data_IF_760465308967
#
_entry.id   IF_760465308967
#
_cell.length_a   1.000
_cell.length_b   1.000
_cell.length_c   1.000
_cell.angle_alpha   90.00
_cell.angle_beta   90.00
_cell.angle_gamma   90.00
#
_symmetry.space_group_name_H-M   'P 1'
#
loop_
_entity.id
_entity.type
_entity.pdbx_description
1 polymer ?
#
# COMPACT_ATOMS: atom_id res chain seq x y z
N UNK A 1 -71.38 -39.90 21.64
CA UNK A 1 -71.10 -38.54 21.45
C UNK A 1 -70.08 -38.39 22.15
N UNK A 2 -69.08 -37.57 21.78
CA UNK A 2 -68.50 -36.72 21.07
C UNK A 2 -67.98 -35.91 22.19
N UNK A 3 -66.29 -35.27 22.47
CA UNK A 3 -65.45 -35.20 21.48
C UNK A 3 -64.23 -35.04 22.38
N UNK A 4 -63.01 -34.89 22.06
CA UNK A 4 -61.89 -34.52 22.21
C UNK A 4 -61.53 -33.02 22.97
N UNK A 5 -61.00 -32.85 23.64
CA UNK A 5 -59.64 -32.17 23.38
C UNK A 5 -58.53 -32.09 25.09
N UNK A 6 -57.26 -32.85 23.81
CA UNK A 6 -55.99 -33.02 24.69
C UNK A 6 -55.34 -31.18 24.57
N UNK A 7 -54.90 -30.50 25.58
CA UNK A 7 -54.47 -29.30 26.32
C UNK A 7 -53.17 -28.93 26.38
N UNK A 8 -52.30 -29.53 25.24
CA UNK A 8 -51.09 -29.57 25.12
C UNK A 8 -50.89 -27.97 24.36
N UNK A 9 -50.41 -26.87 25.43
CA UNK A 9 -50.18 -25.72 25.31
C UNK A 9 -48.35 -25.99 25.20
N UNK A 10 -48.41 -25.67 23.77
CA UNK A 10 -47.19 -25.39 22.89
C UNK A 10 -45.99 -24.45 24.10
N UNK A 11 -44.97 -25.13 23.83
CA UNK A 11 -43.32 -23.45 23.61
C UNK A 11 -42.96 -24.71 22.45
N UNK A 12 -42.22 -23.60 21.56
CA UNK A 12 -41.95 -23.93 20.32
C UNK A 12 -40.42 -22.89 20.57
N UNK A 13 -39.37 -23.33 20.00
CA UNK A 13 -38.26 -22.85 19.14
C UNK A 13 -36.93 -22.25 20.18
N UNK A 14 -36.29 -22.75 20.32
CA UNK A 14 -35.12 -21.79 20.83
C UNK A 14 -34.04 -22.18 19.51
N UNK A 15 -34.70 -22.40 18.47
CA UNK A 15 -32.98 -22.07 17.41
C UNK A 15 -31.95 -21.01 17.78
N UNK A 16 -31.21 -21.26 18.49
CA UNK A 16 -30.08 -20.84 18.92
C UNK A 16 -29.35 -19.92 17.57
N UNK A 17 -29.70 -18.85 16.96
CA UNK A 17 -29.19 -17.77 16.22
C UNK A 17 -27.46 -17.64 16.61
N UNK A 18 -26.36 -18.07 16.34
CA UNK A 18 -24.90 -17.79 16.50
C UNK A 18 -25.31 -16.12 17.08
N UNK A 19 -24.93 -15.39 18.01
CA UNK A 19 -25.20 -14.15 18.72
C UNK A 19 -23.87 -13.60 17.80
N UNK A 20 -23.94 -12.48 17.71
CA UNK A 20 -23.17 -11.58 16.75
C UNK A 20 -21.94 -11.58 16.67
N UNK A 21 -21.59 -11.33 18.36
CA UNK A 21 -20.22 -11.33 18.51
C UNK A 21 -19.46 -12.41 18.16
N UNK A 22 -19.83 -13.76 18.00
CA UNK A 22 -19.22 -14.95 17.47
C UNK A 22 -18.72 -15.08 15.98
N UNK A 23 -19.27 -14.51 15.26
CA UNK A 23 -18.91 -13.55 13.92
C UNK A 23 -18.07 -12.85 13.91
N UNK A 24 -18.14 -11.60 14.64
CA UNK A 24 -17.09 -10.43 14.90
C UNK A 24 -15.77 -11.36 15.17
N UNK A 25 -15.73 -12.37 15.91
CA UNK A 25 -14.56 -13.10 16.14
C UNK A 25 -13.98 -14.21 15.30
N UNK A 26 -14.95 -14.26 14.78
CA UNK A 26 -14.37 -15.85 13.58
C UNK A 26 -13.88 -14.83 12.27
N UNK A 27 -14.61 -13.27 11.95
CA UNK A 27 -14.07 -12.58 11.05
C UNK A 27 -12.85 -11.52 11.58
N UNK A 28 -12.99 -11.47 12.54
CA UNK A 28 -11.78 -10.64 13.75
C UNK A 28 -10.25 -12.11 13.36
N UNK A 29 -10.52 -13.39 13.49
CA UNK A 29 -9.63 -14.52 13.54
C UNK A 29 -9.18 -14.74 11.85
N UNK A 30 -10.22 -14.80 10.86
CA UNK A 30 -10.03 -14.78 9.59
C UNK A 30 -9.39 -13.94 8.94
N UNK A 31 -9.09 -12.41 9.27
CA UNK A 31 -8.72 -11.65 9.14
C UNK A 31 -7.17 -11.40 9.31
N UNK A 32 -7.02 -12.13 10.31
CA UNK A 32 -5.61 -11.98 10.57
C UNK A 32 -4.70 -13.32 10.52
N UNK A 33 -5.44 -14.95 10.41
CA UNK A 33 -4.81 -16.16 10.22
C UNK A 33 -5.29 -16.42 9.10
N UNK A 34 -5.63 -15.98 7.86
CA UNK A 34 -5.52 -16.40 6.76
C UNK A 34 -4.59 -15.87 5.49
N UNK A 35 -4.28 -14.49 6.23
CA UNK A 35 -2.83 -13.94 5.80
C UNK A 35 -1.52 -14.68 6.29
N UNK A 36 -1.65 -15.14 7.52
CA UNK A 36 -0.59 -15.96 8.04
C UNK A 36 -0.28 -16.89 7.27
N UNK A 37 -1.52 -18.19 7.19
CA UNK A 37 -1.33 -19.25 6.38
C UNK A 37 -1.24 -19.01 5.02
N UNK A 38 -1.07 -18.34 4.27
CA UNK A 38 -1.28 -17.87 3.04
C UNK A 38 0.22 -17.56 2.25
N UNK A 39 0.94 -17.05 3.78
CA UNK A 39 2.33 -16.63 3.36
C UNK A 39 2.97 -18.07 3.75
N UNK A 40 2.32 -19.03 4.28
CA UNK A 40 3.31 -20.09 4.04
C UNK A 40 2.97 -20.83 2.68
N UNK A 41 2.43 -20.52 2.21
CA UNK A 41 2.31 -21.25 0.76
C UNK A 41 3.83 -20.87 -0.17
N UNK A 42 3.92 -19.08 0.04
CA UNK A 42 4.92 -18.78 -0.56
C UNK A 42 6.50 -19.01 -0.85
N UNK A 43 7.09 -19.24 -1.28
CA UNK A 43 8.48 -19.36 -1.16
C UNK A 43 9.16 -18.12 0.05
N UNK A 44 9.91 -18.72 0.81
CA UNK A 44 10.81 -17.84 1.82
C UNK A 44 11.12 -16.10 1.52
N UNK A 45 11.23 -16.32 0.23
CA UNK A 45 11.76 -15.06 -0.52
C UNK A 45 11.13 -13.74 -0.22
N UNK A 46 9.48 -14.19 -0.15
CA UNK A 46 8.40 -13.66 -0.01
C UNK A 46 8.34 -12.71 0.72
N UNK A 47 8.82 -13.56 2.49
CA UNK A 47 8.45 -12.83 3.41
C UNK A 47 9.75 -12.09 3.59
N UNK A 48 10.72 -12.20 3.15
CA UNK A 48 11.80 -10.87 3.44
C UNK A 48 11.79 -10.35 2.70
N UNK A 49 11.24 -9.99 1.45
CA UNK A 49 10.39 -8.95 0.43
C UNK A 49 9.88 -8.14 1.23
N UNK A 50 9.08 -8.82 1.73
CA UNK A 50 7.86 -7.44 2.20
C UNK A 50 9.06 -7.02 3.75
N UNK A 51 9.83 -7.72 4.57
CA UNK A 51 10.26 -7.04 5.43
C UNK A 51 11.08 -5.86 4.71
N UNK A 52 11.97 -5.79 3.86
CA UNK A 52 12.23 -5.17 3.15
C UNK A 52 11.38 -3.52 2.97
N UNK A 53 10.44 -3.81 2.03
CA UNK A 53 9.36 -3.15 2.17
C UNK A 53 8.44 -2.13 2.51
N UNK A 54 9.15 -3.04 4.06
CA UNK A 54 8.46 -2.39 5.27
C UNK A 54 9.46 -1.69 5.62
N UNK A 55 10.41 -2.00 5.54
CA UNK A 55 11.48 -1.18 5.78
C UNK A 55 11.54 0.58 4.42
N UNK A 56 11.30 -0.01 3.85
CA UNK A 56 11.17 1.21 2.70
C UNK A 56 10.32 2.57 3.01
N UNK A 57 9.20 2.10 3.66
CA UNK A 57 8.52 2.97 3.84
C UNK A 57 9.25 4.27 4.70
N UNK A 58 10.31 4.38 5.94
CA UNK A 58 10.70 5.10 6.22
C UNK A 58 11.33 6.20 5.51
N UNK A 59 12.13 5.45 4.23
CA UNK A 59 12.72 6.15 3.60
C UNK A 59 11.97 6.67 2.57
N UNK A 60 11.09 6.17 2.24
CA UNK A 60 10.31 7.56 1.56
C UNK A 60 9.50 8.76 2.22
N UNK A 61 9.41 8.36 3.54
CA UNK A 61 8.83 9.70 4.01
C UNK A 61 10.21 10.28 4.18
N UNK A 62 11.13 9.97 4.35
CA UNK A 62 12.71 11.00 4.61
C UNK A 62 12.59 11.49 3.19
N UNK A 63 12.40 10.93 2.02
CA UNK A 63 12.94 11.71 1.03
C UNK A 63 11.23 12.86 0.60
N UNK A 64 10.23 12.24 0.89
CA UNK A 64 9.20 13.34 0.68
C UNK A 64 9.86 14.23 1.30
N UNK A 65 10.19 14.55 2.84
CA UNK A 65 10.52 15.42 3.24
C UNK A 65 12.05 16.51 2.76
N UNK A 66 12.87 15.72 2.21
CA UNK A 66 13.89 16.76 1.77
C UNK A 66 13.53 16.73 0.27
N UNK A 67 12.77 16.49 -0.16
CA UNK A 67 12.26 17.07 -1.39
C UNK A 67 11.41 18.24 -1.20
N UNK A 68 10.43 18.27 -0.57
CA UNK A 68 9.34 19.36 0.35
C UNK A 68 10.83 20.63 0.38
N UNK A 69 11.86 20.20 1.54
CA UNK A 69 12.98 21.28 2.09
C UNK A 69 14.00 22.19 0.73
N UNK A 70 13.93 21.01 0.01
CA UNK A 70 14.78 21.42 -1.25
C UNK A 70 13.62 22.77 -1.90
N UNK A 71 12.57 22.33 -2.24
CA UNK A 71 11.55 22.95 -2.96
C UNK A 71 11.09 24.41 -2.09
N UNK A 72 10.66 24.24 -1.09
CA UNK A 72 11.14 25.33 -0.26
C UNK A 72 12.55 26.14 -0.53
N UNK A 73 13.50 25.57 -0.55
CA UNK A 73 14.65 26.29 -0.64
C UNK A 73 15.11 27.52 -1.66
N UNK A 74 14.69 26.20 -2.83
CA UNK A 74 14.73 26.63 -4.32
C UNK A 74 13.45 28.46 -4.22
N UNK A 75 12.55 27.85 -3.81
CA UNK A 75 11.25 28.83 -3.94
C UNK A 75 11.75 30.52 -2.83
N UNK A 76 12.48 30.16 -2.04
CA UNK A 76 12.59 31.18 -0.64
C UNK A 76 14.02 31.74 -1.34
N UNK A 77 15.05 31.25 -2.10
CA UNK A 77 16.27 31.74 -2.90
C UNK A 77 15.51 32.59 -3.75
N UNK A 78 14.47 32.65 -4.59
CA UNK A 78 13.97 33.37 -5.66
C UNK A 78 13.84 34.84 -5.01
N UNK A 79 12.96 34.73 -3.93
CA UNK A 79 12.42 36.09 -3.10
C UNK A 79 13.53 36.54 -2.38
N UNK A 80 14.12 35.85 -1.83
CA UNK A 80 15.52 36.62 -1.23
C UNK A 80 17.34 35.74 -1.44
N UNK A 81 18.05 35.99 -1.87
CA UNK A 81 18.83 34.99 -2.49
C UNK A 81 19.68 34.79 -0.42
N UNK A 82 19.51 33.51 -0.51
CA UNK A 82 20.17 32.80 0.83
C UNK A 82 21.76 32.90 0.91
N UNK A 83 21.59 33.50 2.46
CA UNK A 83 23.00 33.95 2.69
C UNK A 83 23.93 32.68 3.33
N UNK A 84 24.65 32.70 4.76
CA UNK A 84 25.13 31.48 5.28
C UNK A 84 23.98 30.33 5.33
N UNK A 85 24.56 29.05 4.74
CA UNK A 85 23.25 28.07 5.16
C UNK A 85 23.11 27.71 6.08
N UNK A 86 24.16 27.72 7.53
CA UNK A 86 23.74 26.98 8.57
C UNK A 86 22.80 28.05 9.27
N UNK A 87 22.33 29.31 8.93
CA UNK A 87 21.48 30.54 9.16
C UNK A 87 19.47 30.22 8.75
N UNK A 88 19.76 28.98 7.58
CA UNK A 88 18.52 29.68 7.03
C UNK A 88 17.61 28.26 7.73
N UNK A 89 18.00 27.65 8.49
CA UNK A 89 17.09 26.52 8.92
C UNK A 89 17.08 26.82 10.75
N UNK A 90 16.36 27.82 11.21
CA UNK A 90 16.54 28.06 12.01
C UNK A 90 15.02 27.48 12.80
N UNK A 91 14.89 26.27 13.36
CA UNK A 91 14.25 25.83 14.19
C UNK A 91 14.84 25.98 15.57
N UNK A 92 15.41 27.03 15.84
CA UNK A 92 16.06 27.08 17.80
C UNK A 92 15.66 26.52 18.90
N UNK A 93 14.94 25.46 19.02
CA UNK A 93 14.28 24.83 20.35
C UNK A 93 15.26 24.20 20.71
N UNK A 94 15.64 24.35 22.38
CA UNK A 94 16.45 23.85 23.06
C UNK A 94 16.69 22.18 22.66
N UNK A 95 15.88 21.58 22.10
CA UNK A 95 16.29 20.06 21.63
C UNK A 95 16.93 20.13 20.53
N UNK A 96 17.07 21.16 19.68
CA UNK A 96 18.07 21.45 18.81
C UNK A 96 19.53 21.48 18.77
N UNK A 97 20.07 21.89 20.17
CA UNK A 97 21.32 21.90 20.33
C UNK A 97 22.62 21.61 19.85
N UNK A 98 21.79 20.04 19.01
CA UNK A 98 23.00 18.98 18.55
C UNK A 98 22.89 19.24 16.89
N UNK A 99 21.53 19.63 16.60
CA UNK A 99 21.83 20.74 15.16
C UNK A 99 22.84 21.56 15.19
N UNK A 100 22.70 22.31 15.82
CA UNK A 100 23.85 23.41 15.82
C UNK A 100 25.18 23.42 16.12
N UNK A 101 25.84 22.25 16.70
CA UNK A 101 26.93 21.50 16.89
C UNK A 101 27.45 21.26 15.99
N UNK A 102 26.37 20.41 15.15
CA UNK A 102 27.07 19.40 14.34
C UNK A 102 27.11 20.42 13.07
N UNK A 103 26.20 21.78 12.99
CA UNK A 103 26.28 22.88 12.13
C UNK A 103 28.12 23.89 12.04
N UNK A 104 28.26 24.15 12.84
CA UNK A 104 29.30 24.28 13.46
C UNK A 104 30.95 23.95 13.08
N UNK A 105 30.75 22.26 13.53
CA UNK A 105 31.71 20.95 13.04
C UNK A 105 32.01 21.16 11.71
N UNK A 106 30.68 21.44 10.56
CA UNK A 106 30.61 21.07 9.25
C UNK A 106 31.23 22.46 8.84
N UNK A 107 30.61 23.71 9.42
CA UNK A 107 31.75 25.11 8.86
C UNK A 107 33.26 24.84 9.22
N UNK A 108 33.67 24.22 10.23
CA UNK A 108 34.84 24.16 10.49
C UNK A 108 35.88 23.28 10.17
N UNK A 109 34.90 22.06 9.19
CA UNK A 109 35.72 20.75 9.11
C UNK A 109 35.32 20.54 7.46
N UNK A 110 34.04 21.01 6.97
CA UNK A 110 33.75 20.65 5.70
C UNK A 110 33.79 22.02 4.49
N UNK A 111 34.46 22.83 4.70
CA UNK A 111 35.38 23.73 3.83
C UNK A 111 34.12 24.56 3.52
N UNK A 112 33.28 24.68 4.55
CA UNK A 112 32.45 26.14 4.78
C UNK A 112 30.78 25.51 4.39
N UNK A 113 30.67 24.10 4.27
CA UNK A 113 28.89 24.00 3.90
C UNK A 113 29.50 22.42 3.38
N UNK A 114 27.77 21.87 3.41
CA UNK A 114 27.57 21.08 2.65
C UNK A 114 28.05 20.65 1.16
N UNK A 115 27.97 21.91 0.65
CA UNK A 115 28.19 22.06 -0.62
C UNK A 115 29.16 22.59 -1.79
N UNK A 116 29.91 22.28 -2.53
CA UNK A 116 31.32 22.80 -3.46
C UNK A 116 31.02 23.50 -3.91
N UNK A 117 30.40 25.15 -3.76
CA UNK A 117 30.29 26.27 -4.09
C UNK A 117 29.04 27.21 -3.80
N UNK A 118 28.38 27.97 -4.38
CA UNK A 118 27.21 28.49 -4.55
C UNK A 118 26.29 27.22 -4.17
N UNK A 119 25.31 27.27 -3.57
CA UNK A 119 23.95 26.70 -3.71
C UNK A 119 23.15 25.54 -4.55
N UNK A 120 23.34 24.32 -5.06
CA UNK A 120 22.95 23.97 -6.65
C UNK A 120 22.12 23.95 -6.58
N UNK A 121 21.11 25.08 -6.49
CA UNK A 121 19.56 25.16 -7.11
C UNK A 121 19.37 24.98 -8.49
N UNK A 122 19.70 23.40 -8.65
CA UNK A 122 19.24 22.53 -10.13
C UNK A 122 17.74 22.69 -9.78
N UNK A 123 17.01 23.42 -11.14
CA UNK A 123 16.14 23.24 -10.99
C UNK A 123 15.16 21.19 -11.16
N UNK A 124 15.92 20.52 -10.14
CA UNK A 124 14.82 19.15 -9.73
C UNK A 124 13.57 19.36 -9.71
N UNK A 125 12.81 19.62 -10.28
CA UNK A 125 11.25 19.13 -10.81
C UNK A 125 11.64 17.35 -10.47
N UNK A 126 11.74 17.07 -9.75
CA UNK A 126 11.84 15.36 -8.99
C UNK A 126 10.15 15.12 -8.90
N UNK A 127 9.88 14.37 -9.34
CA UNK A 127 8.00 14.06 -9.26
C UNK A 127 7.86 13.02 -8.56
N UNK A 128 6.18 12.95 -8.17
CA UNK A 128 6.24 12.16 -6.81
C UNK A 128 6.71 10.33 -7.29
N UNK A 129 6.07 10.22 -8.29
CA UNK A 129 6.72 8.75 -9.10
C UNK A 129 8.46 8.15 -9.37
N UNK A 130 9.06 9.87 -8.89
CA UNK A 130 10.15 9.28 -9.35
C UNK A 130 11.00 9.47 -8.28
N UNK A 131 10.51 10.33 -6.85
CA UNK A 131 11.36 10.17 -5.65
C UNK A 131 10.56 9.35 -4.77
N UNK A 132 9.54 8.49 -5.16
CA UNK A 132 9.20 7.03 -4.38
C UNK A 132 9.64 6.05 -5.18
N UNK A 133 10.67 5.89 -6.40
CA UNK A 133 10.95 4.46 -7.02
C UNK A 133 11.74 3.31 -6.64
N UNK A 134 10.68 2.82 -6.10
CA UNK A 134 11.92 1.66 -5.21
C UNK A 134 12.70 0.62 -6.10
N UNK A 135 11.82 0.99 -7.46
CA UNK A 135 12.13 -0.24 -8.44
C UNK A 135 14.15 -0.33 -8.42
N UNK A 136 14.07 1.33 -8.91
CA UNK A 136 15.52 1.36 -9.57
C UNK A 136 16.36 2.01 -8.30
N UNK A 137 15.81 2.26 -7.58
CA UNK A 137 16.66 2.35 -6.03
C UNK A 137 17.10 0.84 -5.52
N UNK A 138 15.99 0.21 -5.38
CA UNK A 138 16.61 -1.28 -4.44
C UNK A 138 15.77 -2.49 -5.41
N UNK A 139 14.40 -2.30 -5.55
CA UNK A 139 13.78 -3.81 -6.29
C UNK A 139 14.28 -4.38 -7.11
N UNK A 140 14.79 -4.15 -7.80
CA UNK A 140 15.60 -4.02 -9.44
C UNK A 140 16.98 -5.14 -9.01
N UNK A 141 17.49 -4.70 -7.89
CA UNK A 141 19.01 -5.37 -7.30
C UNK A 141 19.24 -5.77 -6.38
N UNK A 142 17.70 -5.89 -5.63
CA UNK A 142 17.82 -7.01 -4.66
C UNK A 142 17.17 -8.16 -5.13
N UNK A 143 17.93 -9.53 -4.95
CA UNK A 143 17.01 -10.77 -5.26
C UNK A 143 16.00 -11.32 -4.59
N UNK A 144 15.57 -11.17 -3.73
CA UNK A 144 14.30 -11.90 -3.11
C UNK A 144 13.04 -10.35 -3.58
N UNK A 145 13.30 -9.32 -3.79
CA UNK A 145 12.54 -8.13 -3.87
C UNK A 145 11.82 -8.92 -5.71
N UNK A 146 13.37 -8.95 -6.30
CA UNK A 146 13.19 -8.77 -7.66
C UNK A 146 12.05 -10.14 -8.21
N UNK A 147 12.67 -11.49 -7.61
CA UNK A 147 11.57 -12.90 -7.82
C UNK A 147 10.94 -12.68 -7.28
N UNK A 148 10.31 -11.87 -6.50
CA UNK A 148 8.87 -11.46 -5.53
C UNK A 148 8.08 -10.77 -6.69
N UNK A 149 8.83 -9.59 -7.07
CA UNK A 149 8.06 -9.11 -7.96
C UNK A 149 7.60 -9.77 -9.33
N UNK A 150 8.39 -10.64 -9.63
CA UNK A 150 8.25 -11.52 -11.01
C UNK A 150 6.79 -12.70 -10.99
N UNK A 151 7.14 -12.95 -9.44
CA UNK A 151 6.14 -14.10 -9.34
C UNK A 151 4.47 -13.59 -9.09
N UNK A 152 4.54 -12.46 -8.46
CA UNK A 152 2.87 -12.24 -8.41
C UNK A 152 3.06 -11.75 -9.71
N UNK A 153 3.56 -11.24 -10.41
CA UNK A 153 3.16 -10.81 -12.33
C UNK A 153 3.05 -11.93 -12.98
N UNK A 154 3.67 -12.98 -12.25
CA UNK A 154 3.01 -14.74 -12.83
C UNK A 154 1.54 -14.95 -12.44
N UNK A 155 1.63 -14.75 -11.04
CA UNK A 155 0.11 -15.04 -10.52
C UNK A 155 -0.99 -14.18 -10.65
N UNK A 156 -0.62 -12.71 -11.24
CA UNK A 156 -1.48 -11.78 -11.54
C UNK A 156 -1.83 -11.81 -13.00
N UNK A 157 -1.03 -12.73 -14.03
CA UNK A 157 -1.33 -13.26 -15.19
C UNK A 157 -2.41 -14.33 -15.52
N UNK A 158 -1.97 -15.60 -14.74
CA UNK A 158 -2.71 -16.73 -14.34
C UNK A 158 -4.23 -16.43 -13.87
N UNK A 159 -4.03 -15.80 -12.78
CA UNK A 159 -5.54 -15.54 -12.17
C UNK A 159 -6.66 -14.44 -13.08
N UNK A 160 -5.88 -13.73 -13.83
CA UNK A 160 -6.26 -12.53 -14.82
C UNK A 160 -7.34 -14.31 -16.13
N UNK A 161 -6.29 -14.84 -16.71
CA UNK A 161 -6.74 -15.72 -17.36
C UNK A 161 -7.57 -16.49 -17.14
N UNK A 162 -7.67 -16.85 -16.12
CA UNK A 162 -8.81 -17.74 -15.27
C UNK A 162 -9.77 -16.83 -14.60
N UNK A 163 -9.62 -15.50 -14.56
CA UNK A 163 -11.16 -14.92 -14.43
C UNK A 163 -11.69 -14.55 -15.47
N UNK A 164 -11.32 -14.99 -17.03
CA UNK A 164 -11.45 -14.55 -18.21
C UNK A 164 -12.44 -15.84 -18.79
N UNK A 165 -11.64 -16.97 -18.61
CA UNK A 165 -11.74 -18.42 -18.87
C UNK A 165 -13.20 -18.67 -18.37
N UNK A 166 -13.31 -18.29 -16.75
CA UNK A 166 -14.54 -18.69 -16.07
C UNK A 166 -15.41 -17.54 -16.91
N UNK A 167 -15.21 -16.54 -16.41
CA UNK A 167 -16.34 -15.45 -17.30
C UNK A 167 -17.00 -15.96 -18.96
N UNK A 168 -16.37 -16.42 -19.68
CA UNK A 168 -16.20 -16.85 -20.99
C UNK A 168 -17.56 -18.07 -20.78
N UNK A 169 -16.88 -19.26 -19.77
CA UNK A 169 -17.44 -20.53 -19.88
C UNK A 169 -18.99 -20.25 -19.01
N UNK A 170 -19.32 -19.24 -18.34
CA UNK A 170 -20.27 -18.84 -17.23
C UNK A 170 -21.44 -18.32 -18.94
N UNK A 171 -20.87 -17.29 -19.64
CA UNK A 171 -21.37 -16.69 -20.55
C UNK A 171 -21.79 -17.93 -21.83
N UNK A 172 -21.26 -18.71 -21.93
CA UNK A 172 -21.58 -19.91 -23.02
C UNK A 172 -22.38 -21.27 -22.21
N UNK A 173 -22.13 -21.36 -21.06
CA UNK A 173 -23.20 -22.11 -20.16
C UNK A 173 -24.73 -21.52 -19.93
N UNK A 174 -25.16 -20.57 -19.89
CA UNK A 174 -26.23 -19.41 -20.25
C UNK A 174 -26.49 -19.77 -21.17
N UNK A 175 -26.27 -19.50 -22.31
CA UNK A 175 -26.96 -19.45 -23.58
C UNK A 175 -27.48 -20.91 -24.24
N UNK A 176 -26.52 -22.06 -23.59
CA UNK A 176 -26.69 -23.41 -23.87
C UNK A 176 -27.55 -23.79 -23.33
N UNK A 177 -27.95 -23.32 -21.93
CA UNK A 177 -28.90 -23.63 -20.91
C UNK A 177 -30.64 -23.00 -21.35
N UNK A 178 -30.59 -22.31 -21.95
CA UNK A 178 -31.75 -21.57 -22.69
C UNK A 178 -32.41 -20.92 -21.02
N UNK A 179 -32.35 -20.73 -20.55
CA UNK A 179 -32.63 -20.43 -19.20
C UNK A 179 -33.00 -21.60 -18.09
N UNK A 180 -32.74 -22.53 -18.52
CA UNK A 180 -33.23 -23.44 -17.32
C UNK A 180 -32.50 -22.97 -16.12
N UNK A 181 -33.04 -24.08 -14.80
CA UNK A 181 -32.67 -23.62 -13.71
C UNK A 181 -31.75 -24.74 -13.23
N UNK A 182 -30.62 -24.25 -13.21
CA UNK A 182 -28.95 -24.14 -13.35
C UNK A 182 -28.28 -23.55 -12.72
N UNK A 183 -27.61 -24.22 -11.52
CA UNK A 183 -26.40 -23.42 -11.03
C UNK A 183 -25.29 -23.33 -11.62
N UNK A 184 -24.97 -23.91 -12.53
CA UNK A 184 -23.40 -23.94 -13.14
C UNK A 184 -22.86 -22.61 -13.43
N UNK A 185 -23.63 -21.79 -14.05
CA UNK A 185 -23.41 -20.29 -14.55
C UNK A 185 -23.28 -19.56 -13.53
N UNK A 186 -23.62 -19.59 -12.32
CA UNK A 186 -23.58 -18.70 -11.34
C UNK A 186 -22.43 -19.01 -10.59
N UNK A 187 -22.31 -20.22 -10.51
CA UNK A 187 -20.72 -20.82 -9.49
C UNK A 187 -19.51 -20.42 -10.20
N UNK A 188 -19.53 -20.39 -11.63
CA UNK A 188 -18.67 -20.00 -12.46
C UNK A 188 -18.25 -18.48 -12.37
N UNK A 189 -19.16 -17.97 -12.41
CA UNK A 189 -19.01 -16.44 -12.75
C UNK A 189 -18.45 -16.03 -11.22
N UNK A 190 -19.33 -16.59 -9.75
CA UNK A 190 -18.27 -16.25 -8.68
C UNK A 190 -16.58 -16.70 -9.01
N UNK A 191 -16.39 -18.13 -9.69
CA UNK A 191 -15.11 -18.22 -9.64
C UNK A 191 -14.06 -17.29 -10.30
N UNK A 192 -14.98 -16.61 -11.36
CA UNK A 192 -14.32 -15.84 -12.20
C UNK A 192 -13.88 -14.46 -11.21
N UNK A 193 -14.92 -13.99 -10.34
CA UNK A 193 -14.86 -12.92 -9.21
C UNK A 193 -14.09 -13.00 -8.83
N UNK A 194 -13.71 -13.75 -8.15
CA UNK A 194 -12.76 -14.28 -6.87
C UNK A 194 -11.66 -14.59 -8.13
N UNK A 195 -11.13 -15.07 -8.92
CA UNK A 195 -9.73 -14.99 -9.81
C UNK A 195 -9.52 -13.59 -10.07
N UNK A 196 -10.50 -12.46 -10.35
CA UNK A 196 -10.45 -11.31 -11.00
C UNK A 196 -9.94 -10.77 -9.51
N UNK A 197 -10.32 -10.77 -8.17
CA UNK A 197 -9.95 -10.11 -6.89
C UNK A 197 -8.87 -10.84 -6.64
N UNK A 198 -8.07 -11.88 -7.04
CA UNK A 198 -7.17 -12.38 -6.59
C UNK A 198 -5.80 -11.83 -7.35
N UNK A 199 -6.00 -11.19 -8.72
CA UNK A 199 -5.57 -10.14 -9.92
C UNK A 199 -5.17 -9.63 -9.04
N UNK A 200 -6.02 -8.68 -8.87
CA UNK A 200 -6.37 -6.71 -8.03
C UNK A 200 -5.21 -7.06 -6.88
N UNK A 201 -5.40 -8.25 -6.52
CA UNK A 201 -4.68 -8.24 -5.14
C UNK A 201 -3.06 -8.76 -5.43
N UNK A 202 -2.61 -9.77 -6.13
CA UNK A 202 -1.45 -9.54 -6.58
C UNK A 202 -0.43 -8.49 -7.17
N UNK A 203 -1.65 -7.95 -8.30
CA UNK A 203 -0.76 -6.79 -9.08
C UNK A 203 -0.77 -5.27 -7.56
N UNK A 204 -1.24 -5.02 -7.09
CA UNK A 204 -1.60 -4.17 -5.70
C UNK A 204 0.00 -4.60 -5.28
N UNK A 205 -0.05 -6.19 -4.60
CA UNK A 205 1.41 -6.48 -3.94
C UNK A 205 2.17 -6.37 -4.58
N UNK A 206 2.76 -6.45 -6.10
CA UNK A 206 3.79 -6.19 -6.77
C UNK A 206 3.98 -4.55 -6.69
N UNK A 207 2.53 -3.77 -6.90
CA UNK A 207 2.98 -2.90 -6.67
C UNK A 207 4.10 -1.80 -5.67
N UNK A 208 4.22 -2.40 -4.51
CA UNK A 208 4.39 -2.28 -3.80
C UNK A 208 6.20 -2.36 -3.52
N UNK A 209 6.47 -3.21 -4.42
CA UNK A 209 8.02 -3.15 -4.63
C UNK A 209 8.41 -2.23 -5.88
N UNK A 210 7.70 -1.26 -6.43
CA UNK A 210 8.08 -1.31 -7.65
C UNK A 210 7.60 0.70 -7.19
N UNK A 211 6.89 0.73 -6.49
CA UNK A 211 6.79 2.70 -6.17
C UNK A 211 6.10 2.29 -4.85
N UNK A 212 6.43 3.52 -3.74
CA UNK A 212 6.20 4.27 -2.63
C UNK A 212 4.40 4.80 -2.98
N UNK A 213 4.69 5.32 -4.21
CA UNK A 213 3.07 6.37 -5.10
C UNK A 213 1.53 5.25 -4.26
N UNK A 214 0.96 5.77 -3.47
CA UNK A 214 -0.28 5.20 -3.18
C UNK A 214 -1.29 5.25 -4.01
N UNK A 215 -2.07 4.18 -3.94
CA UNK A 215 -2.92 3.73 -5.26
C UNK A 215 -3.86 5.05 -5.05
N UNK A 216 -4.26 5.39 -6.75
CA UNK A 216 -5.39 6.40 -6.45
C UNK A 216 -6.87 6.21 -5.35
N UNK A 217 -6.98 6.98 -4.26
CA UNK A 217 -8.17 7.54 -3.53
C UNK A 217 -7.14 7.23 -2.09
N UNK A 218 -6.24 6.26 -2.10
CA UNK A 218 -5.57 5.74 -1.06
C UNK A 218 -4.21 7.19 -0.64
N UNK A 219 -3.87 8.08 -1.60
CA UNK A 219 -2.94 8.90 -1.08
C UNK A 219 -3.42 10.34 0.01
N UNK A 220 -2.59 10.54 0.72
CA UNK A 220 -2.73 11.81 1.44
C UNK A 220 -2.84 12.59 0.43
N UNK A 221 -3.80 13.90 0.77
CA UNK A 221 -3.97 14.75 -0.41
C UNK A 221 -2.70 15.64 -0.32
N UNK A 222 -1.98 15.90 -1.15
CA UNK A 222 -1.09 16.98 -1.25
C UNK A 222 -1.69 18.61 -0.84
N UNK A 223 -0.94 18.28 0.25
CA UNK A 223 -0.96 19.31 1.57
C UNK A 223 0.68 20.02 1.38
N UNK A 224 0.29 21.29 0.59
CA UNK A 224 1.15 22.19 0.69
C UNK A 224 1.15 22.83 1.78
N UNK A 225 2.57 22.16 2.89
CA UNK A 225 2.30 22.84 4.03
C UNK A 225 2.65 24.38 4.03
N UNK A 226 3.36 24.91 3.15
CA UNK A 226 3.36 26.31 2.71
C UNK A 226 2.08 26.95 2.46
N UNK A 227 0.94 27.09 2.25
CA UNK A 227 -0.16 27.19 1.38
C UNK A 227 -0.84 28.27 2.39
N UNK A 228 -0.36 29.48 2.35
CA UNK A 228 -0.32 30.33 3.41
C UNK A 228 0.69 31.30 4.09
N UNK A 229 1.95 31.33 3.80
CA UNK A 229 2.86 31.64 3.88
C UNK A 229 3.54 33.05 3.17
N UNK A 230 2.60 33.05 1.81
CA UNK A 230 2.93 34.10 1.43
C UNK A 230 2.12 35.30 1.42
#
# INVERSE_FOLDING_TARGET
>A
KEGAQTEQQKQVSGSGKPKASQLTKLAMVARFALPSILMKLFPKYVGEAFRHTAGSKLGDQDNAVMAGTERWMQARNQVRPMGKWSEEYALLTPSDQGVVAFRRWMDRFGSGGPWDGPMPFHDVRVTQEQLLDRWSGHSKHCSSCRKTVDLFARLATITSNLAIAFGVTALVAVAALHGGPSQVPCVLAVLGLLCHAAHLKFRSAQRRFITGVPAVGEGVPEVDPWKGYH
#
